data_IF_744288840857
#
_entry.id   IF_744288840857
#
_cell.length_a   1.000
_cell.length_b   1.000
_cell.length_c   1.000
_cell.angle_alpha   90.00
_cell.angle_beta   90.00
_cell.angle_gamma   90.00
#
_symmetry.space_group_name_H-M   'P 1'
#
loop_
_entity.id
_entity.type
_entity.pdbx_description
1 polymer ?
#
# COMPACT_ATOMS: atom_id res chain seq x y z
N UNK A 1 -2.18 -3.37 -5.03
CA UNK A 1 -3.07 -1.99 -5.81
C UNK A 1 -2.55 -2.38 -7.35
N UNK A 2 -3.72 -1.28 -8.16
CA UNK A 2 -3.25 -1.78 -9.17
C UNK A 2 -3.42 -0.16 -10.71
N UNK A 3 -2.35 -0.55 -11.28
CA UNK A 3 -2.95 0.99 -12.10
C UNK A 3 -4.22 1.11 -13.41
N UNK A 4 -4.68 0.51 -13.35
CA UNK A 4 -6.18 0.02 -13.39
C UNK A 4 -7.41 0.40 -12.72
N UNK A 5 -6.77 0.07 -11.73
CA UNK A 5 -7.61 -0.19 -10.06
C UNK A 5 -8.22 1.52 -9.79
N UNK A 6 -9.12 1.41 -10.01
CA UNK A 6 -9.51 3.14 -9.77
C UNK A 6 -9.53 3.62 -8.36
N UNK A 7 -10.12 3.00 -7.27
CA UNK A 7 -9.87 2.94 -5.54
C UNK A 7 -8.34 3.48 -5.31
N UNK A 8 -7.41 2.17 -6.11
CA UNK A 8 -6.15 2.02 -5.92
C UNK A 8 -5.66 3.40 -6.22
N UNK A 9 -6.13 3.65 -6.94
CA UNK A 9 -5.34 5.58 -7.75
C UNK A 9 -5.60 6.74 -6.53
N UNK A 10 -6.80 6.45 -6.04
CA UNK A 10 -7.57 7.12 -5.11
C UNK A 10 -6.84 7.08 -3.70
N UNK A 11 -6.35 6.14 -3.33
CA UNK A 11 -5.66 5.84 -2.24
C UNK A 11 -3.83 5.85 -1.90
N UNK A 12 -3.41 6.39 -3.61
CA UNK A 12 -1.99 6.62 -3.60
C UNK A 12 -1.19 7.41 -3.21
N UNK A 13 -2.10 9.46 -3.46
CA UNK A 13 -1.82 10.30 -2.76
C UNK A 13 -1.79 10.07 -1.45
N UNK A 14 -3.02 9.55 -0.62
CA UNK A 14 -2.84 9.27 0.75
C UNK A 14 -1.81 8.68 1.35
N UNK A 15 -1.22 7.37 1.36
CA UNK A 15 -0.57 6.20 1.31
C UNK A 15 1.04 7.32 1.31
N UNK A 16 1.44 7.67 0.00
CA UNK A 16 2.06 8.79 0.05
C UNK A 16 2.42 9.99 0.93
N UNK A 17 1.25 10.82 1.37
CA UNK A 17 1.36 11.73 2.30
C UNK A 17 2.07 11.06 3.51
N UNK A 18 1.31 9.90 3.95
CA UNK A 18 1.49 9.22 5.47
C UNK A 18 3.08 8.79 5.34
N UNK A 19 3.54 8.13 4.20
CA UNK A 19 4.87 7.53 4.11
C UNK A 19 5.65 8.84 4.25
N UNK A 20 6.14 9.63 3.48
CA UNK A 20 6.75 11.26 3.30
C UNK A 20 6.67 11.97 4.80
N UNK A 21 5.87 11.91 5.57
CA UNK A 21 5.83 12.26 7.20
C UNK A 21 6.24 11.53 8.30
N UNK A 22 6.38 9.89 7.85
CA UNK A 22 7.01 9.36 8.80
C UNK A 22 8.19 8.42 8.30
N UNK A 23 8.87 8.55 7.20
CA UNK A 23 9.83 7.55 6.62
C UNK A 23 10.84 7.99 7.74
N UNK A 24 11.56 9.22 7.72
CA UNK A 24 12.65 9.50 8.39
C UNK A 24 12.51 8.90 9.93
N UNK A 25 11.47 8.04 10.51
CA UNK A 25 10.79 8.19 11.95
C UNK A 25 10.98 6.12 11.99
N UNK A 26 11.29 5.51 10.84
CA UNK A 26 11.43 4.31 10.91
C UNK A 26 10.08 3.39 10.58
N UNK A 27 8.75 4.39 9.32
CA UNK A 27 8.28 3.74 8.56
C UNK A 27 8.06 3.60 7.15
N UNK A 28 8.08 2.35 6.72
CA UNK A 28 8.23 1.99 5.40
C UNK A 28 6.68 1.81 4.52
N UNK A 29 7.42 2.45 3.62
CA UNK A 29 5.84 1.22 2.88
C UNK A 29 6.34 0.67 1.30
N UNK A 30 5.78 -0.79 1.61
CA UNK A 30 6.28 -1.17 -0.21
C UNK A 30 4.86 -1.31 -0.99
N UNK A 31 4.94 -0.86 -2.32
CA UNK A 31 3.96 -0.55 -3.47
C UNK A 31 3.85 -1.95 -3.85
N UNK A 32 3.43 -2.97 -3.77
CA UNK A 32 3.19 -4.23 -4.32
C UNK A 32 2.11 -4.38 -5.57
N UNK A 33 1.95 -4.20 -6.71
CA UNK A 33 1.50 -4.33 -7.68
C UNK A 33 0.51 -5.43 -8.11
N UNK A 34 -0.87 -5.11 -8.62
CA UNK A 34 -1.35 -6.63 -9.45
C UNK A 34 -1.77 -6.00 -10.43
N UNK A 35 -0.88 -6.36 -11.67
CA UNK A 35 -1.14 -5.69 -13.08
C UNK A 35 -1.81 -6.81 -13.88
N UNK A 36 -2.42 -6.77 -14.95
CA UNK A 36 -2.96 -7.95 -15.70
C UNK A 36 -1.79 -8.35 -16.77
N UNK A 37 -0.42 -7.58 -16.57
CA UNK A 37 0.35 -7.63 -17.62
C UNK A 37 1.59 -7.51 -17.29
N UNK A 38 2.71 -7.33 -18.01
CA UNK A 38 4.14 -7.28 -17.37
C UNK A 38 4.29 -5.89 -16.45
N UNK A 39 3.76 -5.51 -16.21
CA UNK A 39 3.77 -4.14 -15.33
C UNK A 39 5.23 -3.25 -16.03
N UNK A 40 5.51 -3.44 -17.19
CA UNK A 40 6.04 -2.47 -18.23
C UNK A 40 5.95 -1.07 -17.54
N UNK A 41 4.86 -0.94 -17.35
CA UNK A 41 3.67 1.13 -17.07
C UNK A 41 4.47 1.28 -15.82
N UNK A 42 4.76 0.17 -14.78
CA UNK A 42 4.63 0.58 -13.45
C UNK A 42 6.16 2.05 -13.16
N UNK A 43 6.93 2.04 -13.58
CA UNK A 43 7.56 3.14 -13.09
C UNK A 43 7.18 4.43 -13.62
N UNK A 44 6.84 4.50 -14.99
CA UNK A 44 5.67 5.50 -15.71
C UNK A 44 4.87 5.88 -14.28
N UNK A 45 3.82 5.09 -14.56
CA UNK A 45 2.89 5.76 -13.51
C UNK A 45 2.98 5.89 -12.20
N UNK A 46 4.13 5.01 -11.52
CA UNK A 46 4.83 5.90 -10.20
C UNK A 46 4.76 7.00 -10.02
N UNK A 47 5.97 7.30 -11.30
CA UNK A 47 6.03 8.92 -11.13
C UNK A 47 5.36 9.66 -11.54
N UNK A 48 3.49 9.83 -12.53
CA UNK A 48 2.52 10.35 -12.71
C UNK A 48 2.12 10.60 -11.28
N UNK A 49 1.93 9.25 -10.49
CA UNK A 49 1.09 9.74 -9.67
C UNK A 49 2.45 9.75 -8.54
N UNK A 50 3.66 10.54 -8.54
CA UNK A 50 3.95 11.34 -7.33
C UNK A 50 4.51 10.07 -6.33
N UNK A 51 4.52 8.46 -6.78
CA UNK A 51 5.42 7.77 -5.82
C UNK A 51 6.31 7.86 -5.55
N UNK A 52 7.07 8.01 -4.20
CA UNK A 52 8.39 8.02 -3.63
C UNK A 52 8.88 7.22 -2.77
N UNK A 53 7.89 5.99 -1.98
CA UNK A 53 8.06 4.64 -1.76
C UNK A 53 8.80 3.53 -2.65
N UNK A 54 9.38 2.46 -2.34
CA UNK A 54 9.59 1.59 -3.26
C UNK A 54 8.37 0.58 -4.10
N UNK A 55 8.68 0.34 -5.03
CA UNK A 55 7.39 -0.71 -6.27
C UNK A 55 7.69 -1.62 -6.18
N UNK A 56 7.49 -2.89 -5.95
CA UNK A 56 8.01 -4.26 -5.84
C UNK A 56 7.30 -4.63 -7.34
N UNK A 57 7.68 -5.75 -7.83
CA UNK A 57 7.39 -6.59 -8.90
C UNK A 57 6.15 -6.74 -8.77
N UNK A 58 5.07 -7.16 -10.17
CA UNK A 58 3.76 -7.54 -10.42
C UNK A 58 3.48 -8.77 -9.54
N UNK A 59 2.98 -8.97 -9.20
CA UNK A 59 2.30 -10.34 -8.47
C UNK A 59 1.34 -10.86 -8.80
N UNK A 60 0.91 -12.48 -8.91
CA UNK A 60 -0.59 -13.04 -9.20
C UNK A 60 -1.94 -12.73 -8.03
N UNK A 61 -2.85 -12.73 -8.44
CA UNK A 61 -4.14 -12.92 -7.55
C UNK A 61 -4.05 -14.16 -6.48
N UNK A 62 -3.34 -15.50 -6.86
CA UNK A 62 -3.20 -16.00 -5.90
C UNK A 62 -1.97 -15.91 -4.85
N UNK A 63 -0.99 -14.79 -5.13
CA UNK A 63 -0.42 -14.70 -3.62
C UNK A 63 -1.09 -13.22 -3.01
N UNK A 64 -1.99 -12.37 -3.71
CA UNK A 64 -2.64 -11.57 -2.90
C UNK A 64 -3.76 -12.17 -1.77
N UNK A 65 -4.37 -13.93 -2.49
CA UNK A 65 -5.14 -14.73 -1.47
C UNK A 65 -4.73 -14.63 -0.10
N UNK A 66 -3.50 -14.81 -0.52
CA UNK A 66 -2.58 -15.21 1.12
C UNK A 66 -2.63 -13.94 2.24
N UNK A 67 -3.22 -12.76 1.78
CA UNK A 67 -3.26 -11.88 2.67
C UNK A 67 -5.09 -11.34 2.52
N UNK A 68 -5.33 -11.66 1.65
CA UNK A 68 -7.08 -11.83 1.92
C UNK A 68 -8.09 -12.28 1.25
N UNK A 69 -8.69 -13.30 1.46
CA UNK A 69 -9.67 -14.51 1.15
C UNK A 69 -10.22 -14.08 -0.74
N UNK A 70 -10.23 -12.84 -0.76
CA UNK A 70 -11.22 -12.66 -1.67
C UNK A 70 -9.84 -12.14 -3.15
N UNK A 71 -8.79 -12.18 -2.97
CA UNK A 71 -7.64 -11.41 -3.95
C UNK A 71 -7.85 -10.20 -4.61
N UNK A 72 -8.76 -9.47 -3.66
CA UNK A 72 -9.25 -7.79 -3.60
C UNK A 72 -8.18 -6.86 -3.47
N UNK A 73 -8.49 -5.96 -4.75
CA UNK A 73 -7.41 -4.45 -4.11
C UNK A 73 -8.42 -3.27 -4.47
N UNK A 74 -7.92 -2.43 -3.59
CA UNK A 74 -6.60 -2.12 -2.90
C UNK A 74 -6.45 -2.80 -1.25
N UNK A 75 -5.80 -3.44 -0.77
CA UNK A 75 -5.14 -4.14 -0.13
C UNK A 75 -4.13 -3.72 1.15
N UNK A 76 -4.31 -2.64 1.98
CA UNK A 76 -3.40 -2.58 3.15
C UNK A 76 -2.98 -3.55 4.18
N UNK A 77 -2.02 -3.84 4.25
CA UNK A 77 -1.27 -4.59 5.03
C UNK A 77 -0.64 -4.10 6.41
N UNK A 78 -0.75 -3.85 7.39
CA UNK A 78 0.10 -3.09 8.73
C UNK A 78 1.11 -4.44 9.24
N UNK A 79 2.40 -4.06 9.43
CA UNK A 79 3.69 -4.70 9.86
C UNK A 79 4.14 -4.20 10.75
N UNK A 80 4.46 -5.25 12.24
CA UNK A 80 5.55 -4.03 12.74
C UNK A 80 6.81 -4.66 12.77
N UNK A 81 7.59 -3.59 13.66
CA UNK A 81 9.04 -4.07 13.79
C UNK A 81 9.42 -5.37 13.68
N UNK A 82 8.67 -6.34 14.22
CA UNK A 82 9.31 -7.70 14.66
C UNK A 82 8.29 -9.08 13.32
N UNK A 83 7.53 -8.11 12.29
CA UNK A 83 7.40 -9.07 11.09
C UNK A 83 6.03 -9.30 11.50
N UNK A 84 5.10 -9.64 12.61
CA UNK A 84 3.97 -9.50 12.72
C UNK A 84 3.08 -8.65 12.21
N UNK A 85 1.63 -9.23 11.26
CA UNK A 85 0.65 -8.42 11.17
C UNK A 85 -0.21 -7.93 12.43
N UNK A 86 -0.28 -6.45 12.01
CA UNK A 86 -1.13 -5.84 13.46
C UNK A 86 -2.28 -5.30 12.51
N UNK A 87 -2.84 -5.45 11.67
CA UNK A 87 -3.68 -5.13 10.54
C UNK A 87 -3.55 -4.98 9.22
N UNK A 88 -5.56 -5.28 8.97
CA UNK A 88 -5.40 -5.33 7.29
C UNK A 88 -6.82 -4.27 7.06
N UNK A 89 -6.37 -4.14 5.78
CA UNK A 89 -7.68 -2.50 5.06
C UNK A 89 -8.15 -2.99 3.77
N UNK A 90 -9.11 -3.95 3.65
CA UNK A 90 -9.56 -4.13 2.14
C UNK A 90 -10.72 -2.76 1.68
N UNK A 91 -10.32 -2.80 0.84
CA UNK A 91 -10.59 -1.49 0.06
C UNK A 91 -10.02 0.03 0.56
N UNK A 92 -10.62 1.21 0.01
CA UNK A 92 -10.16 2.68 0.33
C UNK A 92 -11.27 3.70 0.33
N UNK A 93 -11.44 4.07 0.97
CA UNK A 93 -12.27 5.59 1.44
C UNK A 93 -11.41 6.59 1.83
N UNK A 94 -11.43 7.59 1.51
CA UNK A 94 -10.44 8.89 2.31
C UNK A 94 -10.97 9.30 3.78
N UNK A 95 -12.03 8.65 3.78
CA UNK A 95 -12.32 8.58 5.27
C UNK A 95 -11.52 7.40 6.46
N UNK A 96 -10.60 7.00 6.20
CA UNK A 96 -9.99 5.47 6.53
C UNK A 96 -8.35 6.22 6.84
N UNK A 97 -7.91 7.51 5.93
CA UNK A 97 -6.63 7.66 6.06
C UNK A 97 -6.26 8.10 7.30
N UNK A 98 -7.39 8.70 8.58
CA UNK A 98 -6.74 9.11 9.43
C UNK A 98 -6.78 8.04 10.65
N UNK A 99 -7.39 6.70 10.29
CA UNK A 99 -6.82 5.81 11.05
C UNK A 99 -5.58 4.54 10.70
N UNK A 100 -5.17 4.88 9.21
CA UNK A 100 -3.87 3.97 8.83
C UNK A 100 -2.85 5.09 9.67
N UNK A 101 -2.67 6.44 9.83
CA UNK A 101 -2.12 6.89 10.12
C UNK A 101 -1.88 7.06 11.90
N UNK A 102 -3.15 6.77 12.31
CA UNK A 102 -3.44 6.24 13.81
C UNK A 102 -2.29 5.45 14.18
N UNK A 103 -2.73 4.31 12.84
CA UNK A 103 -2.05 2.87 13.94
C UNK A 103 -0.28 2.71 13.10
N UNK A 104 -0.32 3.85 12.28
CA UNK A 104 1.19 3.79 11.79
C UNK A 104 2.38 4.69 13.39
N UNK A 105 1.45 5.63 13.79
CA UNK A 105 1.95 5.89 14.97
C UNK A 105 1.66 5.42 16.43
N UNK A 106 1.40 4.57 16.44
CA UNK A 106 0.92 3.62 17.82
C UNK A 106 1.61 2.13 17.23
N UNK A 107 2.43 2.29 16.38
CA UNK A 107 3.23 0.68 16.35
C UNK A 107 4.46 1.53 16.24
N UNK A 108 5.11 3.27 15.60
CA UNK A 108 6.17 3.80 15.77
C UNK A 108 6.75 3.85 17.05
N UNK A 109 5.52 4.10 17.88
CA UNK A 109 5.62 4.32 19.44
C UNK A 109 6.53 2.59 20.64
N UNK A 110 6.38 1.42 19.96
CA UNK A 110 6.37 0.55 20.60
C UNK A 110 7.91 0.37 20.16
#
# INVERSE_FOLDING_TARGET
WATWCGPCRESIPAIQRIYAKHKDKGFEVMGIALERDSGAQLPGFAREMGMTYPIGLPITREEVQVYNDTGAIPLMVIVDKKGHIRGRQQGYAAALEAGIEQKVKELLAE
#
